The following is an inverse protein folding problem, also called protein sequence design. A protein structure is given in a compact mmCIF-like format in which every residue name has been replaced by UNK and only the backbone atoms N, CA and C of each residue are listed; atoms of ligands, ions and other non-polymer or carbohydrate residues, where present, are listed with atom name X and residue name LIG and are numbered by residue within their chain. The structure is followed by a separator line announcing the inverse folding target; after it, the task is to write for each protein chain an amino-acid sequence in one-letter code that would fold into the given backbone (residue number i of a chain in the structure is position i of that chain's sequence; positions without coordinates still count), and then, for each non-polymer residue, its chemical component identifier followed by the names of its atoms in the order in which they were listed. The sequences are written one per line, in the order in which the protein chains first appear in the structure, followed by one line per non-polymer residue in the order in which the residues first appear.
data_IF_226081159404
#
_entry.id   IF_226081159404
#
_cell.length_a   1.000
_cell.length_b   1.000
_cell.length_c   1.000
_cell.angle_alpha   90.00
_cell.angle_beta   90.00
_cell.angle_gamma   90.00
#
_symmetry.space_group_name_H-M   'P 1'
#
loop_
_entity.id
_entity.type
_entity.pdbx_description
1 polymer ?
#
# COMPACT_ATOMS: atom_id res chain seq x y z
N UNK A 1 -42.10 17.18 -7.76
CA UNK A 1 -41.23 16.20 -7.04
C UNK A 1 -40.22 15.32 -7.65
N UNK A 2 -39.08 15.72 -7.02
CA UNK A 2 -37.38 15.80 -7.75
C UNK A 2 -37.88 14.10 -8.01
N UNK A 3 -37.43 13.55 -9.21
CA UNK A 3 -36.86 12.20 -9.35
C UNK A 3 -35.48 11.46 -8.63
N UNK A 4 -35.87 10.49 -8.32
CA UNK A 4 -35.71 9.51 -6.87
C UNK A 4 -33.74 8.94 -8.21
N UNK A 5 -32.60 9.46 -7.59
CA UNK A 5 -31.59 9.32 -8.36
C UNK A 5 -31.77 7.55 -8.91
N UNK A 6 -31.33 6.96 -10.30
CA UNK A 6 -31.46 5.32 -10.67
C UNK A 6 -30.73 4.21 -9.65
N UNK A 7 -29.61 4.97 -9.15
CA UNK A 7 -29.39 3.71 -7.94
C UNK A 7 -29.97 3.63 -6.61
N UNK A 8 -30.84 5.16 -6.02
CA UNK A 8 -31.29 4.96 -5.47
C UNK A 8 -33.17 3.82 -5.60
N UNK A 9 -33.55 4.06 -6.53
CA UNK A 9 -34.65 3.33 -7.04
C UNK A 9 -34.42 1.62 -7.04
N UNK A 10 -32.91 1.41 -7.19
CA UNK A 10 -32.55 0.33 -7.71
C UNK A 10 -32.33 -0.32 -5.76
N UNK A 11 -31.77 0.68 -5.12
CA UNK A 11 -31.56 0.03 -3.94
C UNK A 11 -33.07 0.21 -2.93
N UNK A 12 -34.02 0.63 -3.01
CA UNK A 12 -35.44 0.56 -2.28
C UNK A 12 -35.81 -1.07 -3.04
N UNK A 13 -35.38 -1.87 -4.41
CA UNK A 13 -36.21 -2.78 -4.81
C UNK A 13 -35.40 -3.74 -4.33
N UNK A 14 -34.91 -4.02 -3.36
CA UNK A 14 -34.35 -4.90 -2.18
C UNK A 14 -34.59 -5.53 -1.42
N UNK A 15 -34.84 -7.29 -1.10
CA UNK A 15 -35.23 -7.59 -0.07
C UNK A 15 -34.55 -7.70 0.79
N UNK A 16 -34.66 -7.66 2.13
CA UNK A 16 -33.46 -8.16 3.01
C UNK A 16 -32.59 -8.87 2.91
N UNK A 17 -32.58 -9.95 2.22
CA UNK A 17 -31.86 -11.02 2.29
C UNK A 17 -31.02 -10.74 1.06
N UNK A 18 -31.08 -9.69 0.02
CA UNK A 18 -30.16 -9.58 -0.42
C UNK A 18 -29.83 -7.99 -0.17
N UNK A 19 -30.12 -7.30 0.14
CA UNK A 19 -29.35 -6.93 1.41
C UNK A 19 -28.49 -6.99 2.15
N UNK A 20 -28.48 -8.19 2.36
CA UNK A 20 -27.27 -9.04 3.81
C UNK A 20 -26.35 -9.77 2.51
N UNK A 21 -26.91 -10.12 1.55
CA UNK A 21 -25.42 -10.70 0.89
C UNK A 21 -24.96 -9.60 0.02
N UNK A 22 -25.67 -8.41 -0.85
CA UNK A 22 -24.79 -6.72 -0.91
C UNK A 22 -23.92 -6.82 0.28
N UNK A 23 -24.37 -6.74 1.89
CA UNK A 23 -23.32 -6.31 2.53
C UNK A 23 -22.54 -6.70 2.84
N UNK A 24 -22.59 -8.56 2.78
CA UNK A 24 -21.40 -9.25 2.68
C UNK A 24 -20.35 -9.41 1.73
N UNK A 25 -21.25 -9.31 0.49
CA UNK A 25 -20.09 -8.89 -1.01
C UNK A 25 -19.23 -7.58 -0.95
N UNK A 26 -20.27 -6.53 -0.34
CA UNK A 26 -19.38 -5.14 -0.13
C UNK A 26 -18.06 -4.89 0.65
N UNK A 27 -18.23 -6.04 2.13
CA UNK A 27 -17.59 -5.99 3.20
C UNK A 27 -16.79 -6.54 2.79
N UNK A 28 -16.38 -8.14 1.97
CA UNK A 28 -15.32 -8.51 1.48
C UNK A 28 -14.35 -8.41 0.40
N UNK A 29 -15.07 -7.33 -0.50
CA UNK A 29 -14.79 -6.11 -1.79
C UNK A 29 -13.81 -5.07 -0.52
N UNK A 30 -14.47 -4.32 0.20
CA UNK A 30 -13.81 -3.65 1.08
C UNK A 30 -12.57 -4.10 2.06
N UNK A 31 -12.85 -5.01 2.32
CA UNK A 31 -11.67 -5.94 3.09
C UNK A 31 -10.36 -6.72 1.43
N UNK A 32 -10.92 -6.92 0.68
CA UNK A 32 -9.80 -7.13 -0.74
C UNK A 32 -9.37 -6.27 -0.99
N UNK A 33 -9.69 -4.96 -1.13
CA UNK A 33 -9.58 -3.31 -1.48
C UNK A 33 -8.32 -3.06 -0.54
N UNK A 34 -8.31 -2.99 1.01
CA UNK A 34 -7.17 -3.05 1.84
C UNK A 34 -5.77 -3.83 1.67
N UNK A 35 -6.28 -5.13 1.27
CA UNK A 35 -5.17 -5.91 1.10
C UNK A 35 -4.49 -5.74 -0.15
N UNK A 36 -5.40 -5.17 -1.14
CA UNK A 36 -4.58 -5.10 -2.56
C UNK A 36 -4.04 -3.89 -2.41
N UNK A 37 -3.90 -2.73 -1.73
CA UNK A 37 -3.34 -1.94 -1.25
C UNK A 37 -2.08 -1.65 -0.73
N UNK A 38 -2.06 -3.01 0.02
CA UNK A 38 -0.28 -3.26 0.18
C UNK A 38 0.61 -4.11 -0.65
N UNK A 39 -0.51 -4.72 -1.71
CA UNK A 39 0.71 -5.46 -2.95
C UNK A 39 1.56 -4.40 -3.55
N UNK A 40 0.76 -3.26 -4.22
CA UNK A 40 1.70 -2.16 -4.93
C UNK A 40 2.92 -2.08 -4.30
N UNK A 41 2.88 -1.81 -3.00
CA UNK A 41 4.41 -1.79 -2.71
C UNK A 41 5.34 -2.55 -2.23
N UNK A 42 4.79 -3.76 -2.14
CA UNK A 42 5.77 -4.90 -1.98
C UNK A 42 6.08 -5.10 -3.64
N UNK A 43 5.82 -4.77 -4.49
CA UNK A 43 6.49 -4.59 -5.98
C UNK A 43 7.38 -3.87 -5.86
N UNK A 44 7.17 -2.60 -6.37
CA UNK A 44 7.86 -1.52 -6.12
C UNK A 44 9.12 -1.76 -5.54
N UNK A 45 9.38 -2.20 -4.32
CA UNK A 45 10.40 -3.16 -3.78
C UNK A 45 11.46 -3.70 -4.89
N UNK A 46 10.99 -4.42 -5.56
CA UNK A 46 11.50 -5.38 -6.35
C UNK A 46 12.47 -4.48 -7.73
N UNK A 47 11.71 -3.29 -7.73
CA UNK A 47 11.99 -2.50 -9.09
C UNK A 47 12.89 -1.69 -8.12
N UNK A 48 13.42 -1.46 -6.74
CA UNK A 48 13.69 -0.68 -5.79
C UNK A 48 15.57 -0.91 -6.02
N UNK A 49 15.36 -2.58 -5.87
CA UNK A 49 16.96 -2.51 -6.24
C UNK A 49 16.74 -4.17 -7.20
N UNK A 50 17.45 -3.61 -8.32
CA UNK A 50 17.94 -4.91 -9.20
C UNK A 50 19.25 -5.20 -9.24
N UNK A 51 18.97 -6.33 -9.38
CA UNK A 51 20.19 -7.39 -9.28
C UNK A 51 21.12 -7.08 -10.12
N UNK A 52 21.83 -5.96 -9.88
CA UNK A 52 22.98 -5.60 -11.10
C UNK A 52 24.42 -6.86 -11.38
N UNK A 53 24.28 -7.81 -10.75
CA UNK A 53 25.27 -8.79 -11.02
C UNK A 53 25.35 -9.28 -12.20
N UNK A 54 24.63 -9.41 -13.31
CA UNK A 54 24.68 -10.00 -14.65
C UNK A 54 24.66 -8.76 -15.68
N UNK A 55 25.08 -7.26 -15.37
CA UNK A 55 25.27 -6.27 -16.02
C UNK A 55 26.95 -6.55 -15.70
N UNK A 56 27.45 -6.61 -14.44
CA UNK A 56 29.24 -6.72 -14.23
C UNK A 56 29.71 -7.87 -14.78
N UNK A 57 28.56 -8.63 -15.05
CA UNK A 57 29.26 -10.25 -16.29
C UNK A 57 29.56 -9.57 -17.42
N UNK A 58 28.46 -9.02 -18.10
CA UNK A 58 28.63 -8.93 -19.08
C UNK A 58 29.67 -7.79 -19.43
N UNK A 59 30.01 -6.91 -18.66
CA UNK A 59 30.81 -5.83 -18.67
C UNK A 59 32.10 -6.41 -18.42
N UNK A 60 32.72 -7.39 -18.06
CA UNK A 60 33.36 -8.49 -17.73
C UNK A 60 33.88 -9.12 -19.09
N UNK A 61 32.73 -9.56 -19.61
CA UNK A 61 33.20 -10.31 -21.18
C UNK A 61 33.20 -9.40 -22.32
N UNK A 62 33.14 -8.18 -22.12
CA UNK A 62 33.29 -7.53 -22.80
C UNK A 62 34.32 -6.83 -22.63
N UNK A 63 35.49 -6.90 -21.81
CA UNK A 63 35.97 -6.33 -21.39
C UNK A 63 37.72 -7.96 -21.87
N UNK A 64 37.33 -9.02 -22.13
CA UNK A 64 37.99 -10.17 -22.76
C UNK A 64 37.83 -10.39 -23.86
N UNK A 65 37.07 -9.40 -24.21
CA UNK A 65 37.41 -9.83 -26.15
C UNK A 65 37.61 -8.13 -26.33
N UNK A 66 39.20 -8.42 -26.86
CA UNK A 66 39.95 -7.07 -26.89
C UNK A 66 40.43 -6.09 -28.35
N UNK A 67 40.14 -4.93 -28.37
CA UNK A 67 40.75 -3.69 -28.73
C UNK A 67 41.43 -2.70 -27.63
N UNK A 68 42.26 -2.21 -28.86
CA UNK A 68 43.38 -0.99 -27.78
C UNK A 68 42.43 -0.01 -27.15
N UNK A 69 43.05 0.68 -26.62
CA UNK A 69 43.05 1.93 -26.13
C UNK A 69 43.16 2.16 -24.68
N UNK A 70 43.28 3.52 -24.22
CA UNK A 70 44.42 3.65 -22.98
C UNK A 70 43.79 3.91 -21.66
N UNK A 71 44.45 4.39 -20.65
CA UNK A 71 44.69 3.68 -18.91
C UNK A 71 43.77 3.74 -18.43
N UNK A 72 42.73 2.82 -17.31
CA UNK A 72 41.55 2.89 -17.03
C UNK A 72 40.91 3.87 -16.27
N UNK A 73 40.21 5.02 -16.90
CA UNK A 73 39.27 5.89 -16.64
C UNK A 73 38.36 5.19 -16.08
N UNK A 74 38.03 5.08 -14.71
CA UNK A 74 37.02 4.58 -14.20
C UNK A 74 35.22 5.01 -14.90
N UNK A 75 34.83 3.89 -15.86
CA UNK A 75 33.70 4.68 -16.36
C UNK A 75 32.62 4.38 -15.12
N UNK A 76 32.86 4.93 -13.81
CA UNK A 76 31.84 5.52 -13.05
C UNK A 76 30.24 6.20 -13.99
N UNK A 77 29.89 5.07 -15.48
CA UNK A 77 28.63 5.16 -15.32
C UNK A 77 28.18 4.26 -14.10
N UNK A 78 27.66 5.01 -13.15
CA UNK A 78 26.49 4.93 -12.67
C UNK A 78 25.49 4.35 -13.38
N UNK A 79 25.43 3.42 -14.00
CA UNK A 79 24.18 3.20 -14.64
C UNK A 79 22.95 2.95 -12.92
N UNK A 80 22.12 3.75 -13.35
CA UNK A 80 21.12 3.74 -12.04
C UNK A 80 20.47 2.32 -12.08
N UNK A 81 20.94 1.62 -11.57
CA UNK A 81 20.85 0.10 -11.56
C UNK A 81 19.69 -0.16 -10.10
N UNK A 82 20.36 1.10 -9.12
CA UNK A 82 19.16 0.75 -8.12
C UNK A 82 18.49 2.27 -7.21
N UNK A 83 17.46 2.43 -7.01
CA UNK A 83 16.82 3.58 -6.55
C UNK A 83 17.36 4.54 -5.49
N UNK A 84 18.38 5.64 -5.48
CA UNK A 84 18.68 6.28 -4.21
C UNK A 84 17.30 6.63 -3.29
N UNK A 85 17.10 6.71 -2.26
CA UNK A 85 18.27 6.24 -1.26
C UNK A 85 18.39 4.65 -0.71
N UNK A 86 17.65 3.55 -1.51
CA UNK A 86 18.10 2.32 -1.38
C UNK A 86 18.97 1.77 -2.32
N UNK A 87 20.19 2.63 -2.62
CA UNK A 87 20.99 2.36 -3.27
C UNK A 87 22.32 1.70 -2.62
N UNK A 88 21.99 2.07 -0.86
CA UNK A 88 23.08 1.76 -0.44
C UNK A 88 23.29 -0.09 -0.16
N UNK A 89 23.92 -0.19 0.29
CA UNK A 89 24.75 -1.83 0.31
C UNK A 89 23.62 -2.02 1.77
N UNK A 90 23.29 -1.19 2.66
CA UNK A 90 22.06 -1.66 3.33
C UNK A 90 20.67 -1.43 2.97
N UNK A 91 20.70 -1.86 2.06
CA UNK A 91 19.05 -1.72 1.40
C UNK A 91 17.77 -2.63 2.08
N UNK A 92 18.37 -4.10 2.57
CA UNK A 92 17.74 -4.73 3.43
C UNK A 92 17.28 -4.27 4.72
N UNK A 93 18.29 -3.78 5.42
CA UNK A 93 17.71 -2.60 6.36
C UNK A 93 16.93 -2.04 6.16
N UNK A 94 17.33 -1.09 5.32
CA UNK A 94 16.03 0.26 5.07
C UNK A 94 14.99 -0.25 4.28
N UNK A 95 14.34 -1.26 3.50
CA UNK A 95 13.32 -1.87 3.55
C UNK A 95 12.24 -2.75 4.59
N UNK A 96 13.69 -3.01 5.44
CA UNK A 96 13.05 -3.72 6.67
C UNK A 96 12.41 -2.77 7.51
N UNK A 97 13.51 -1.69 7.99
CA UNK A 97 12.66 -0.53 8.80
C UNK A 97 11.85 0.19 8.36
N UNK A 98 11.50 0.33 6.64
CA UNK A 98 9.96 0.56 6.68
C UNK A 98 8.63 -0.04 6.70
N UNK A 99 9.03 -1.23 6.99
CA UNK A 99 8.14 -2.41 6.99
C UNK A 99 7.75 -2.70 8.15
N UNK A 100 9.06 -2.25 9.24
CA UNK A 100 8.62 -2.81 10.74
C UNK A 100 7.68 -1.22 11.69
N UNK A 101 8.17 0.04 10.63
CA UNK A 101 7.45 0.97 11.16
C UNK A 101 6.00 0.58 11.14
N UNK A 102 5.46 0.26 9.70
CA UNK A 102 4.20 -0.03 9.40
C UNK A 102 3.62 -0.85 10.02
N UNK A 103 4.40 -2.07 10.33
CA UNK A 103 3.47 -2.89 11.55
C UNK A 103 3.66 -2.26 12.88
N UNK A 104 4.97 -1.64 13.23
CA UNK A 104 4.16 -0.84 14.40
C UNK A 104 2.92 0.04 14.66
N UNK A 105 3.12 1.24 13.71
CA UNK A 105 2.16 1.96 13.76
C UNK A 105 1.03 1.18 13.81
N UNK A 106 0.76 0.02 12.71
CA UNK A 106 -0.40 -1.11 12.82
C UNK A 106 -0.82 -1.20 14.02
N UNK A 107 -0.15 -2.16 14.59
CA UNK A 107 -0.29 -2.44 16.15
C UNK A 107 -0.94 -1.68 16.81
N UNK A 108 -0.14 -0.18 16.97
CA UNK A 108 -0.47 0.87 18.05
C UNK A 108 -2.06 1.60 17.42
N UNK A 109 -2.16 1.58 16.40
CA UNK A 109 -3.48 1.76 15.08
C UNK A 109 -5.04 0.67 15.76
N UNK A 110 -4.24 -0.21 15.99
CA UNK A 110 -5.33 -1.12 15.76
C UNK A 110 -5.75 -1.08 17.18
N UNK A 111 -5.05 -0.80 18.42
CA UNK A 111 -5.93 -0.55 19.91
C UNK A 111 -6.69 0.33 19.51
N UNK A 112 -5.96 2.00 19.19
CA UNK A 112 -6.72 3.35 18.75
C UNK A 112 -8.14 3.37 18.34
N UNK A 113 -8.47 2.40 16.62
CA UNK A 113 -9.29 2.38 16.34
C UNK A 113 -10.58 1.05 16.69
N UNK A 114 -10.16 0.56 17.97
CA UNK A 114 -11.03 0.23 18.77
C UNK A 114 -12.04 1.24 19.64
N UNK A 115 -11.24 1.72 20.39
CA UNK A 115 -11.53 3.04 20.96
C UNK A 115 -12.69 4.45 20.17
N UNK A 116 -11.68 4.46 19.06
CA UNK A 116 -12.50 5.43 18.05
C UNK A 116 -13.69 4.27 17.46
N UNK A 117 -13.97 3.56 16.85
CA UNK A 117 -14.77 2.40 16.54
C UNK A 117 -16.02 2.58 16.92
N UNK A 118 -15.81 2.30 18.20
CA UNK A 118 -17.18 2.43 19.05
C UNK A 118 -18.04 3.81 19.23
N UNK A 119 -17.21 5.10 18.65
CA UNK A 119 -17.77 6.45 19.15
C UNK A 119 -18.09 6.79 17.60
N UNK A 120 -17.80 6.37 16.26
CA UNK A 120 -17.97 6.95 15.20
C UNK A 120 -18.64 6.30 14.34
N UNK A 121 -20.02 6.76 13.08
CA UNK A 121 -20.53 5.80 12.86
C UNK A 121 -19.75 5.13 11.69
N UNK A 122 -20.19 3.69 11.77
CA UNK A 122 -19.06 2.45 11.13
C UNK A 122 -18.93 3.00 9.49
N UNK A 123 -20.05 3.47 8.95
CA UNK A 123 -19.54 3.84 7.66
C UNK A 123 -18.81 4.83 7.00
N UNK A 124 -18.65 5.98 8.12
CA UNK A 124 -18.29 6.77 7.75
C UNK A 124 -16.52 6.76 8.30
N UNK A 125 -16.56 5.82 9.10
CA UNK A 125 -15.28 5.60 9.19
C UNK A 125 -14.61 4.82 8.55
N UNK A 126 -15.21 3.73 8.00
CA UNK A 126 -14.49 2.87 6.96
C UNK A 126 -14.20 3.34 5.83
N UNK A 127 -15.17 4.48 5.33
CA UNK A 127 -14.94 5.17 3.57
C UNK A 127 -13.62 5.98 3.83
N UNK A 128 -13.76 6.84 5.50
CA UNK A 128 -11.78 7.56 5.08
C UNK A 128 -11.19 6.80 5.18
N UNK A 129 -11.26 5.44 5.98
CA UNK A 129 -10.21 4.89 6.38
C UNK A 129 -9.76 4.09 4.80
N UNK A 130 -10.60 3.64 3.88
CA UNK A 130 -10.33 3.20 2.63
C UNK A 130 -9.88 4.37 1.77
N UNK A 131 -10.44 5.92 1.53
CA UNK A 131 -10.10 6.89 0.69
C UNK A 131 -8.29 7.09 0.88
N UNK A 132 -8.62 7.42 2.64
CA UNK A 132 -7.12 7.68 2.83
C UNK A 132 -6.16 6.63 2.66
N UNK A 133 -6.10 5.55 2.75
CA UNK A 133 -4.67 4.20 2.24
C UNK A 133 -4.80 4.48 0.95
N UNK A 134 -5.90 4.92 -0.01
CA UNK A 134 -5.66 4.91 -1.20
C UNK A 134 -4.93 5.70 -1.61
N UNK A 135 -4.95 7.36 -1.00
CA UNK A 135 -4.14 8.37 -1.12
C UNK A 135 -2.49 7.84 -0.74
N UNK A 136 -2.46 7.78 0.85
CA UNK A 136 -1.30 7.43 1.27
C UNK A 136 -0.42 6.05 0.12
N UNK A 137 -1.15 5.37 -0.70
CA UNK A 137 -0.33 4.25 -1.01
C UNK A 137 -0.19 4.95 -2.49
N UNK A 138 -1.15 6.04 -3.15
CA UNK A 138 -0.62 7.09 -4.45
C UNK A 138 0.53 7.92 -4.12
N UNK A 139 0.30 8.35 -2.89
CA UNK A 139 1.57 9.24 -2.46
C UNK A 139 2.82 8.72 -2.12
N UNK A 140 2.92 7.49 -1.64
CA UNK A 140 4.42 6.76 -1.92
C UNK A 140 4.22 6.29 -3.73
N UNK A 141 4.14 5.95 -4.62
CA UNK A 141 4.35 6.25 -5.71
C UNK A 141 4.63 7.27 -6.50
N UNK A 142 4.02 8.26 -6.04
CA UNK A 142 4.33 9.81 -6.62
C UNK A 142 5.63 10.19 -5.78
N UNK A 143 6.25 9.31 -4.99
CA UNK A 143 7.58 9.77 -4.55
C UNK A 143 8.36 9.66 -6.03
N UNK A 144 8.29 8.35 -6.52
CA UNK A 144 9.07 7.64 -7.49
C UNK A 144 8.99 8.84 -8.41
N UNK A 145 7.62 9.21 -9.01
CA UNK A 145 7.60 10.28 -10.39
C UNK A 145 7.96 11.00 -9.84
N UNK A 146 8.18 11.83 -8.52
CA UNK A 146 8.62 13.38 -8.12
C UNK A 146 9.64 13.33 -7.84
N UNK A 147 10.70 12.40 -7.97
CA UNK A 147 12.18 12.00 -8.01
C UNK A 147 12.51 12.07 -6.16
N UNK A 148 11.87 12.21 -5.26
CA UNK A 148 12.13 13.03 -3.78
C UNK A 148 12.55 11.30 -3.58
N UNK A 149 14.13 11.71 -3.26
CA UNK A 149 15.13 10.87 -2.57
C UNK A 149 15.41 10.76 -0.95
N UNK A 150 14.69 11.02 -0.03
CA UNK A 150 14.42 11.51 1.26
C UNK A 150 13.81 9.80 2.04
N UNK A 151 14.12 9.13 2.78
CA UNK A 151 13.72 7.89 3.66
C UNK A 151 13.05 8.33 4.19
N UNK A 152 13.08 9.64 5.32
CA UNK A 152 12.28 10.25 5.38
C UNK A 152 10.75 9.97 5.40
N UNK A 153 10.49 10.78 4.24
CA UNK A 153 9.13 10.46 3.04
C UNK A 153 8.43 9.28 3.50
N UNK A 154 9.23 8.23 2.73
CA UNK A 154 8.69 6.73 2.75
C UNK A 154 8.32 6.33 3.96
N UNK A 155 9.05 6.82 5.23
CA UNK A 155 9.19 5.81 6.63
C UNK A 155 7.51 6.81 6.89
N UNK A 156 7.74 7.96 6.90
CA UNK A 156 6.35 8.64 6.82
C UNK A 156 4.94 8.27 6.18
N UNK A 157 4.97 8.71 5.13
CA UNK A 157 3.65 7.87 4.50
C UNK A 157 3.50 6.45 4.52
N UNK A 158 4.54 5.58 5.37
CA UNK A 158 4.45 4.12 5.71
C UNK A 158 3.13 4.52 6.49
N UNK A 159 3.46 4.72 7.52
CA UNK A 159 3.61 4.83 9.46
C UNK A 159 1.97 5.39 9.08
N UNK A 160 1.58 6.36 8.62
CA UNK A 160 0.51 7.19 8.51
C UNK A 160 -0.85 6.51 7.22
N UNK A 161 -0.15 4.92 6.31
CA UNK A 161 -1.00 4.40 5.98
C UNK A 161 -1.05 2.98 6.71
N UNK A 162 -0.35 2.81 7.37
CA UNK A 162 -0.19 1.31 8.58
C UNK A 162 -1.71 2.24 9.81
N UNK A 163 -1.32 3.14 10.55
CA UNK A 163 -2.80 3.67 11.03
C UNK A 163 -3.72 3.44 10.41
N UNK A 164 -3.96 4.18 9.25
CA UNK A 164 -5.16 4.24 8.54
C UNK A 164 -5.49 2.99 8.01
N UNK A 165 -4.92 2.06 7.92
CA UNK A 165 -5.10 0.65 7.66
C UNK A 165 -5.87 -0.13 8.93
N UNK A 166 -5.64 -0.22 9.83
CA UNK A 166 -6.08 -0.58 11.14
C UNK A 166 -8.12 -0.31 11.29
N UNK A 167 -8.36 0.74 10.59
CA UNK A 167 -9.82 0.92 9.99
C UNK A 167 -10.25 -0.37 9.23
N UNK A 168 -10.02 -0.74 9.07
CA UNK A 168 -10.76 -1.80 8.01
C UNK A 168 -11.22 -2.82 8.75
N UNK A 169 -10.55 -3.36 9.87
CA UNK A 169 -11.20 -4.91 10.21
C UNK A 169 -11.71 -4.44 11.00
N UNK A 170 -12.05 -3.83 12.45
CA UNK A 170 -12.85 -3.39 13.23
C UNK A 170 -14.14 -3.32 12.70
N UNK A 171 -13.90 -2.29 11.51
CA UNK A 171 -15.15 -1.69 10.82
C UNK A 171 -15.95 -2.79 10.29
N UNK A 172 -15.01 -3.79 9.07
CA UNK A 172 -15.45 -4.71 8.66
C UNK A 172 -16.40 -5.99 9.13
N UNK A 173 -16.11 -6.34 10.44
CA UNK A 173 -16.51 -7.66 11.71
C UNK A 173 -17.32 -6.82 12.00
N UNK A 174 -17.38 -5.52 12.64
CA UNK A 174 -18.84 -4.78 13.43
C UNK A 174 -19.89 -4.64 12.05
N UNK A 175 -19.81 -4.08 10.54
CA UNK A 175 -20.51 -4.15 9.44
C UNK A 175 -21.32 -6.08 9.52
N UNK A 176 -20.82 -6.53 9.40
CA UNK A 176 -20.75 -8.32 9.15
C UNK A 176 -21.70 -8.23 10.74
N UNK A 177 -21.35 -8.54 11.74
CA UNK A 177 -22.00 -8.60 13.04
C UNK A 177 -23.25 -7.79 13.39
N UNK A 178 -23.18 -6.34 12.55
CA UNK A 178 -24.67 -5.77 12.69
C UNK A 178 -25.90 -6.19 11.75
N UNK A 179 -25.67 -6.86 10.69
CA UNK A 179 -26.56 -7.35 9.86
C UNK A 179 -26.50 -9.08 9.72
N UNK A 180 -25.28 -9.74 10.57
CA UNK A 180 -25.78 -11.29 10.83
C UNK A 180 -26.10 -11.82 12.29
N UNK A 181 -25.38 -10.35 13.49
CA UNK A 181 -25.73 -11.11 14.33
C UNK A 181 -27.32 -11.15 14.65
N UNK A 182 -27.34 -11.61 15.98
CA UNK A 182 -28.07 -12.34 16.68
C UNK A 182 -29.54 -12.61 16.71
N UNK A 183 -29.91 -13.84 15.67
CA UNK A 183 -31.32 -13.94 15.70
C UNK A 183 -31.74 -14.17 17.34
N UNK A 184 -32.83 -13.48 17.51
CA UNK A 184 -34.03 -14.04 18.40
C UNK A 184 -34.83 -15.10 17.89
#
# INVERSE_FOLDING_TARGET
MAAVPPGIRMLVSFDRDQYRALTFILTFLLYTSFHLSRKPISIVKSELHKNCSSVSEIATLASSSGSLQPPPQSIHTDMDCSWKPFDKKNYRQLLGAMDYSFLCAYAVGMYLSGIIGERLPIRLYLTVGMLSSGLFTCLFGLGYVYNIHNMGFYVFVQVANGLVQTTGWPSVVTCISNWFGKGR
#
